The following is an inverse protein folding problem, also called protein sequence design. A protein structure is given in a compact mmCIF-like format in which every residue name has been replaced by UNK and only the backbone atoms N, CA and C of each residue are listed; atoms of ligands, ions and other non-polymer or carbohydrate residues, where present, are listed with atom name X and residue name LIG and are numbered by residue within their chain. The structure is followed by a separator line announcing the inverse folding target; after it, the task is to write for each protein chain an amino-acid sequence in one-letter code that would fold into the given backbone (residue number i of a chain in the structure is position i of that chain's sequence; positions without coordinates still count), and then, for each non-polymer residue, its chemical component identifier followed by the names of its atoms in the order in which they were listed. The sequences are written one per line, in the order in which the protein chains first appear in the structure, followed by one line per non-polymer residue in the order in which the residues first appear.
data_IF_302125307373
#
_entry.id   IF_302125307373
#
_cell.length_a   1.000
_cell.length_b   1.000
_cell.length_c   1.000
_cell.angle_alpha   90.00
_cell.angle_beta   90.00
_cell.angle_gamma   90.00
#
_symmetry.space_group_name_H-M   'P 1'
#
loop_
_entity.id
_entity.type
_entity.pdbx_description
1 polymer ?
#
# COMPACT_ATOMS: atom_id res chain seq x y z
N UNK A 1 63.28 39.47 37.37
CA UNK A 1 62.33 38.70 37.72
C UNK A 1 62.23 37.94 36.06
N UNK A 2 62.65 36.61 35.82
CA UNK A 2 62.83 36.13 34.66
C UNK A 2 61.13 35.74 34.27
N UNK A 3 60.37 35.76 33.46
CA UNK A 3 59.28 34.88 33.25
C UNK A 3 59.26 33.84 32.99
N UNK A 4 58.69 32.71 32.96
CA UNK A 4 59.02 31.61 32.52
C UNK A 4 58.43 31.72 31.06
N UNK A 5 58.64 30.88 30.39
CA UNK A 5 58.61 30.27 28.91
C UNK A 5 56.70 29.71 28.95
N UNK A 6 56.05 30.78 28.45
CA UNK A 6 54.35 30.28 28.31
C UNK A 6 54.87 29.28 27.60
N UNK A 7 54.20 27.98 27.64
CA UNK A 7 54.30 26.92 27.34
C UNK A 7 52.95 27.32 26.48
N UNK A 8 52.97 27.72 25.50
CA UNK A 8 52.11 27.67 24.17
C UNK A 8 51.40 26.26 23.79
N UNK A 9 50.43 25.40 24.30
CA UNK A 9 49.50 24.54 24.20
C UNK A 9 48.70 24.46 22.63
N UNK A 10 48.83 23.57 21.65
CA UNK A 10 48.33 23.28 20.26
C UNK A 10 46.97 23.52 20.46
N UNK A 11 46.46 24.60 19.54
CA UNK A 11 45.44 25.14 19.20
C UNK A 11 44.82 24.30 18.86
N UNK A 12 43.66 23.89 19.51
CA UNK A 12 42.68 22.84 19.29
C UNK A 12 41.75 23.34 18.49
N UNK A 13 41.67 22.57 17.32
CA UNK A 13 40.66 22.93 16.01
C UNK A 13 39.22 22.97 16.38
N UNK A 14 38.61 24.26 16.56
CA UNK A 14 37.22 24.02 17.21
C UNK A 14 36.58 24.35 16.36
N UNK A 15 36.21 24.00 15.03
CA UNK A 15 35.34 24.13 14.02
C UNK A 15 34.54 22.82 14.18
N UNK A 16 33.62 23.27 14.30
CA UNK A 16 32.02 22.77 14.56
C UNK A 16 31.94 21.81 13.23
N UNK A 17 32.31 20.85 12.85
CA UNK A 17 32.07 19.85 11.55
C UNK A 17 30.24 19.92 11.28
N UNK A 18 30.48 20.42 10.20
CA UNK A 18 28.90 20.68 9.32
C UNK A 18 28.64 19.57 9.55
N UNK A 19 27.51 19.03 10.68
CA UNK A 19 27.30 17.41 10.46
C UNK A 19 25.47 17.50 9.96
N UNK A 20 25.70 16.51 8.85
CA UNK A 20 24.30 16.89 8.20
C UNK A 20 23.14 16.11 8.70
N UNK A 21 22.11 17.12 8.36
CA UNK A 21 21.17 16.72 9.20
C UNK A 21 20.67 15.37 9.26
N UNK A 22 19.83 14.79 10.08
CA UNK A 22 19.49 13.30 10.28
C UNK A 22 18.20 12.75 9.78
N UNK A 23 17.93 12.31 9.59
CA UNK A 23 16.44 11.98 8.82
C UNK A 23 15.27 12.08 10.15
N UNK A 24 14.51 12.21 10.00
CA UNK A 24 13.35 12.63 11.18
C UNK A 24 12.73 11.65 11.80
N UNK A 25 12.84 10.35 10.35
CA UNK A 25 12.01 9.02 10.80
C UNK A 25 12.98 8.18 10.53
N UNK A 26 13.04 7.21 11.21
CA UNK A 26 13.68 5.82 10.82
C UNK A 26 14.06 5.55 9.69
N UNK A 27 14.89 4.78 8.79
CA UNK A 27 14.69 4.56 7.28
C UNK A 27 14.71 2.99 7.33
N UNK A 28 13.53 2.94 7.65
CA UNK A 28 12.81 1.73 7.89
C UNK A 28 12.83 1.08 6.35
N UNK A 29 13.24 -0.77 6.52
CA UNK A 29 12.89 -1.25 5.12
C UNK A 29 11.47 -1.49 4.48
N UNK A 30 11.31 -1.52 3.66
CA UNK A 30 9.92 -1.97 3.17
C UNK A 30 10.12 -3.72 3.04
N UNK A 31 8.66 -4.17 3.37
CA UNK A 31 8.42 -5.82 3.28
C UNK A 31 8.31 -6.26 1.90
N UNK A 32 9.35 -6.98 0.82
CA UNK A 32 8.81 -7.68 -0.29
C UNK A 32 8.55 -7.03 -1.18
N UNK A 33 9.12 -6.06 -1.21
CA UNK A 33 8.99 -5.23 -2.62
C UNK A 33 9.75 -5.69 -4.23
N UNK A 34 8.54 -5.50 -4.96
CA UNK A 34 8.51 -6.42 -6.04
C UNK A 34 8.47 -7.91 -6.31
N UNK A 35 7.65 -8.49 -5.08
CA UNK A 35 6.90 -9.47 -5.18
C UNK A 35 5.07 -9.24 -5.13
N UNK A 36 4.70 -10.63 -5.12
CA UNK A 36 3.00 -10.44 -5.09
C UNK A 36 3.03 -10.01 -3.21
N UNK A 37 3.36 -10.56 -2.25
CA UNK A 37 3.92 -10.02 -1.14
C UNK A 37 3.97 -9.28 -0.27
N UNK A 38 4.64 -8.12 -1.60
CA UNK A 38 4.75 -6.58 -1.56
C UNK A 38 4.25 -5.87 -0.21
N UNK A 39 4.58 -5.04 0.62
CA UNK A 39 4.03 -4.43 2.28
C UNK A 39 2.93 -3.07 1.77
N UNK A 40 1.96 -2.91 1.70
CA UNK A 40 1.28 -1.82 1.66
C UNK A 40 1.73 -0.45 2.44
N UNK A 41 1.37 0.49 1.74
CA UNK A 41 1.54 2.00 2.72
C UNK A 41 1.16 1.62 3.98
N UNK A 42 -0.11 1.38 4.13
CA UNK A 42 -0.82 1.85 5.52
C UNK A 42 0.14 0.86 6.69
N UNK A 43 0.42 -0.40 5.85
CA UNK A 43 1.64 -1.47 6.93
C UNK A 43 2.54 -0.66 7.37
N UNK A 44 3.42 -0.29 6.26
CA UNK A 44 4.43 0.91 6.63
C UNK A 44 4.45 1.95 7.61
N UNK A 45 3.60 2.03 7.41
CA UNK A 45 3.47 3.68 8.32
C UNK A 45 2.91 2.75 9.80
N UNK A 46 2.38 2.05 9.92
CA UNK A 46 2.07 1.09 11.23
C UNK A 46 3.29 0.54 11.88
N UNK A 47 3.64 0.10 11.01
CA UNK A 47 5.65 -0.55 11.41
C UNK A 47 6.28 0.08 11.77
N UNK A 48 6.45 1.68 11.33
CA UNK A 48 7.13 2.89 11.26
C UNK A 48 7.06 3.82 12.37
N UNK A 49 4.88 3.79 13.26
CA UNK A 49 4.69 4.17 14.14
C UNK A 49 5.29 2.88 15.23
N UNK A 50 5.45 2.27 15.23
CA UNK A 50 5.64 0.82 15.89
C UNK A 50 7.41 0.92 16.62
N UNK A 51 8.09 1.27 15.30
CA UNK A 51 9.48 1.16 15.83
C UNK A 51 9.87 2.63 16.36
N UNK A 52 9.04 3.22 16.21
CA UNK A 52 9.10 5.07 16.85
C UNK A 52 8.27 4.83 18.37
N UNK A 53 7.78 3.64 18.84
CA UNK A 53 7.42 3.71 20.05
C UNK A 53 5.82 4.51 20.38
N UNK A 54 4.99 4.83 19.16
CA UNK A 54 4.13 5.75 19.58
C UNK A 54 3.07 5.42 18.18
N UNK A 55 2.20 5.88 18.78
CA UNK A 55 0.77 5.63 18.05
C UNK A 55 0.80 5.77 16.19
N UNK A 56 -0.21 5.35 15.27
CA UNK A 56 0.02 5.96 14.06
C UNK A 56 -0.75 7.28 14.02
N UNK A 57 -1.52 7.79 14.51
CA UNK A 57 -2.21 9.13 14.94
C UNK A 57 -1.49 9.90 15.07
N UNK A 58 -0.10 9.52 16.62
CA UNK A 58 0.41 10.50 16.85
C UNK A 58 1.42 10.85 16.03
N UNK A 59 2.22 9.63 14.97
CA UNK A 59 3.29 9.87 13.84
C UNK A 59 2.50 10.70 13.12
N UNK A 60 1.27 10.71 12.56
CA UNK A 60 0.70 11.52 11.61
C UNK A 60 0.54 12.68 11.81
N UNK A 61 -0.04 13.01 12.91
CA UNK A 61 -0.42 14.33 13.42
C UNK A 61 0.99 15.41 13.93
N UNK A 62 1.87 14.60 14.10
CA UNK A 62 2.82 15.55 14.51
C UNK A 62 4.05 15.73 13.07
N UNK A 63 4.10 14.45 12.64
CA UNK A 63 5.45 14.48 11.39
C UNK A 63 4.76 14.71 10.25
N UNK A 64 3.77 14.11 9.98
CA UNK A 64 3.87 13.68 8.17
C UNK A 64 2.16 15.84 8.19
N UNK A 65 1.22 15.26 8.95
CA UNK A 65 0.50 16.58 8.58
C UNK A 65 1.24 17.93 8.60
N UNK A 66 2.00 18.23 9.10
CA UNK A 66 2.73 19.69 8.99
C UNK A 66 3.67 19.94 7.99
N UNK A 67 3.09 18.77 6.93
CA UNK A 67 4.02 19.12 5.34
C UNK A 67 2.75 18.85 4.25
N UNK A 68 1.43 18.00 4.40
CA UNK A 68 0.34 17.91 3.58
C UNK A 68 -0.19 19.87 3.55
N UNK A 69 -0.02 20.42 4.50
CA UNK A 69 -0.47 21.76 4.46
C UNK A 69 0.42 22.67 4.23
N UNK A 70 1.04 23.14 3.52
CA UNK A 70 2.12 24.44 3.70
C UNK A 70 1.03 25.70 4.42
N UNK A 71 1.80 26.77 4.87
CA UNK A 71 1.57 27.17 6.24
C UNK A 71 0.29 29.06 6.30
N UNK A 72 -0.45 28.39 4.83
CA UNK A 72 -1.33 29.06 4.42
C UNK A 72 -2.59 29.33 5.16
N UNK A 73 -3.08 28.30 5.60
CA UNK A 73 -4.15 28.44 6.90
C UNK A 73 -3.75 28.23 8.03
N UNK A 74 -3.50 28.79 8.95
CA UNK A 74 -3.21 28.78 10.33
C UNK A 74 -4.47 29.23 11.35
N UNK A 75 -5.45 29.41 10.43
CA UNK A 75 -6.43 29.82 11.12
C UNK A 75 -7.41 29.09 11.80
N UNK A 76 -7.59 27.59 10.99
CA UNK A 76 -9.02 26.78 11.47
C UNK A 76 -8.29 25.57 12.71
N UNK A 77 -8.29 26.20 13.69
CA UNK A 77 -8.23 24.88 15.43
C UNK A 77 -8.45 23.74 14.44
N UNK A 78 -7.60 23.38 15.40
CA UNK A 78 -6.94 21.49 15.35
C UNK A 78 -8.51 20.44 15.50
N UNK A 79 -9.26 20.84 14.91
CA UNK A 79 -10.44 19.86 14.67
C UNK A 79 -10.96 19.96 13.04
N UNK A 80 -10.56 20.51 12.71
CA UNK A 80 -11.19 20.22 11.08
C UNK A 80 -10.72 19.59 10.12
N UNK A 81 -9.56 18.65 9.86
CA UNK A 81 -9.00 18.39 8.52
C UNK A 81 -8.30 16.96 9.16
N UNK A 82 -7.76 16.66 10.12
CA UNK A 82 -7.33 15.25 10.91
C UNK A 82 -8.54 14.03 10.20
N UNK A 83 -10.01 14.93 10.77
CA UNK A 83 -11.00 13.96 10.24
C UNK A 83 -11.32 14.12 8.82
N UNK A 84 -10.85 14.72 7.79
CA UNK A 84 -11.60 15.00 6.62
C UNK A 84 -10.50 14.01 5.44
N UNK A 85 -9.45 14.10 5.83
CA UNK A 85 -8.43 13.05 4.72
C UNK A 85 -8.11 12.22 5.42
N UNK A 86 -7.88 11.30 6.85
CA UNK A 86 -7.77 9.86 7.38
C UNK A 86 -8.91 9.47 8.01
N UNK A 87 -10.05 10.49 8.39
CA UNK A 87 -11.15 9.92 8.77
C UNK A 87 -12.17 9.96 7.69
N UNK A 88 -12.36 10.49 6.78
CA UNK A 88 -13.25 10.35 5.31
C UNK A 88 -12.68 8.79 5.06
N UNK A 89 -13.71 7.71 5.22
CA UNK A 89 -13.00 6.65 4.61
C UNK A 89 -13.17 6.31 3.16
N UNK A 90 -13.86 7.22 2.31
CA UNK A 90 -13.52 7.01 0.49
C UNK A 90 -11.97 7.64 0.54
N UNK A 91 -11.32 8.60 1.70
CA UNK A 91 -10.00 8.55 1.22
C UNK A 91 -9.08 7.70 2.02
N UNK A 92 -9.22 7.00 2.67
CA UNK A 92 -8.76 5.41 3.27
C UNK A 92 -8.23 5.14 2.34
N UNK A 93 -9.29 4.43 1.94
CA UNK A 93 -9.12 3.23 0.94
C UNK A 93 -7.65 3.61 -0.09
N UNK A 94 -7.69 4.65 -0.76
CA UNK A 94 -6.84 4.99 -1.76
C UNK A 94 -5.46 5.25 -1.17
N UNK A 95 -5.34 5.41 -0.46
CA UNK A 95 -4.37 5.44 0.42
C UNK A 95 -3.10 4.25 0.33
N UNK A 96 -3.42 3.65 0.13
CA UNK A 96 -2.95 1.77 -0.47
C UNK A 96 -2.69 1.85 -2.50
N UNK A 97 -3.08 2.74 -2.66
CA UNK A 97 -3.88 2.95 -4.29
C UNK A 97 -2.99 3.86 -4.94
N UNK A 98 -4.28 4.66 -5.61
CA UNK A 98 -3.19 5.94 -5.88
C UNK A 98 -4.30 7.12 -6.10
N UNK A 99 -3.36 8.63 -6.21
CA UNK A 99 -4.36 9.71 -5.92
C UNK A 99 -3.47 11.20 -5.30
N UNK A 100 -3.86 12.11 -5.23
CA UNK A 100 -2.68 13.61 -4.56
C UNK A 100 -3.09 12.79 -3.20
N UNK A 101 -3.80 12.47 -2.43
CA UNK A 101 -3.48 12.15 -0.79
C UNK A 101 -2.47 11.16 -0.91
N UNK A 102 -2.54 9.74 -1.64
CA UNK A 102 -1.21 8.75 -2.16
C UNK A 102 -0.09 9.29 -2.12
N UNK A 103 0.05 10.46 -3.21
CA UNK A 103 1.25 10.95 -3.40
C UNK A 103 1.82 11.86 -2.27
N UNK A 104 0.72 12.68 -1.65
CA UNK A 104 1.33 13.58 -0.97
C UNK A 104 1.80 12.85 0.32
N UNK A 105 1.08 11.37 0.70
CA UNK A 105 1.84 10.67 1.83
C UNK A 105 3.29 10.11 1.62
N UNK A 106 2.95 9.53 0.18
CA UNK A 106 4.34 8.93 -0.04
C UNK A 106 5.57 10.07 0.29
N UNK A 107 5.10 11.25 -0.55
CA UNK A 107 6.40 12.33 -0.41
C UNK A 107 6.75 12.60 0.85
N UNK A 108 5.68 13.00 1.30
CA UNK A 108 5.76 13.08 3.15
C UNK A 108 6.87 12.03 3.49
N UNK A 109 6.38 10.84 3.60
CA UNK A 109 6.84 9.61 4.41
C UNK A 109 8.42 9.28 3.42
N UNK A 110 8.70 10.04 2.32
CA UNK A 110 10.09 8.95 1.67
C UNK A 110 10.58 10.51 2.25
N UNK A 111 10.48 12.14 2.19
CA UNK A 111 11.75 13.25 2.90
C UNK A 111 11.64 12.91 4.09
N UNK A 112 11.18 12.27 5.55
CA UNK A 112 10.86 12.33 6.84
C UNK A 112 12.29 11.10 6.69
N UNK A 113 12.05 9.91 6.28
CA UNK A 113 12.52 8.52 6.14
C UNK A 113 13.44 9.21 5.73
N UNK A 114 14.08 9.86 4.69
CA UNK A 114 15.06 9.87 3.32
C UNK A 114 15.04 8.61 2.38
N UNK A 115 13.95 7.62 1.94
CA UNK A 115 13.83 6.70 1.09
C UNK A 115 13.11 7.07 -0.21
N UNK A 116 13.42 6.81 -1.14
CA UNK A 116 12.58 6.99 -2.41
C UNK A 116 11.88 6.01 -2.61
N UNK A 117 11.58 4.70 -2.53
CA UNK A 117 11.02 3.70 -3.15
C UNK A 117 9.30 3.37 -2.44
N UNK A 118 9.33 4.46 -1.57
CA UNK A 118 8.26 4.31 -0.98
C UNK A 118 6.49 4.31 -2.15
N UNK A 119 6.85 4.60 -3.24
CA UNK A 119 5.95 4.61 -4.50
C UNK A 119 5.36 3.19 -4.53
N UNK A 120 6.18 2.01 -3.79
CA UNK A 120 6.29 0.76 -4.34
C UNK A 120 5.32 -0.02 -3.60
N UNK A 121 4.98 0.79 -2.73
CA UNK A 121 4.11 0.22 -1.51
C UNK A 121 2.44 0.31 -1.80
N UNK A 122 2.30 1.36 -2.87
CA UNK A 122 0.95 1.34 -3.93
C UNK A 122 0.54 1.09 -5.15
N UNK A 123 -0.33 1.73 -5.52
CA UNK A 123 -0.47 1.50 -6.78
C UNK A 123 -0.64 2.49 -8.05
N UNK A 124 0.54 3.49 -7.23
CA UNK A 124 0.60 4.71 -8.13
C UNK A 124 0.69 4.65 -9.71
N UNK A 125 1.99 3.43 -10.05
CA UNK A 125 2.62 3.69 -11.20
C UNK A 125 1.59 3.36 -12.06
N UNK A 126 0.12 2.62 -11.72
CA UNK A 126 -0.34 2.20 -12.55
C UNK A 126 -2.14 2.97 -12.50
N UNK A 127 -2.04 3.85 -11.97
CA UNK A 127 -2.77 5.28 -11.96
C UNK A 127 -3.71 5.86 -13.06
N UNK A 128 -2.52 5.81 -14.53
CA UNK A 128 -3.49 6.17 -15.65
C UNK A 128 -4.19 4.67 -16.56
N UNK A 129 -3.85 4.06 -15.80
CA UNK A 129 -4.29 2.35 -16.60
C UNK A 129 -5.41 1.99 -15.40
N UNK A 130 -5.50 2.26 -14.96
CA UNK A 130 -6.64 1.59 -13.48
C UNK A 130 -7.37 2.28 -12.89
N UNK A 131 -8.70 1.83 -13.03
CA UNK A 131 -9.64 2.74 -12.17
C UNK A 131 -10.20 2.06 -11.09
N UNK A 132 -9.51 2.15 -10.01
CA UNK A 132 -8.91 1.23 -8.69
C UNK A 132 -10.61 1.44 -8.02
N UNK A 133 -11.61 2.49 -8.25
CA UNK A 133 -12.75 2.86 -7.41
C UNK A 133 -13.47 1.98 -6.92
N UNK A 134 -13.61 0.39 -7.77
CA UNK A 134 -14.45 -0.59 -7.15
C UNK A 134 -13.92 -1.53 -7.11
N UNK A 135 -12.06 -1.64 -7.26
CA UNK A 135 -11.03 -2.42 -6.74
C UNK A 135 -10.85 -2.29 -5.36
N UNK A 136 -11.06 -1.14 -4.77
CA UNK A 136 -10.72 -1.17 -3.06
C UNK A 136 -11.59 -1.72 -2.41
N UNK A 137 -11.22 -2.43 -1.11
CA UNK A 137 -11.53 -2.68 -0.26
C UNK A 137 -11.84 -1.16 1.09
N UNK A 138 -13.19 -1.57 1.43
CA UNK A 138 -13.50 -0.87 2.57
C UNK A 138 -12.70 -0.53 4.10
N UNK A 139 -12.18 -2.12 4.33
CA UNK A 139 -11.88 -2.43 5.45
C UNK A 139 -10.53 -3.24 5.54
N UNK A 140 -9.78 -3.55 6.85
CA UNK A 140 -8.80 -4.27 6.46
C UNK A 140 -9.43 -5.49 6.23
N UNK A 141 -7.97 -6.36 5.60
CA UNK A 141 -8.62 -8.04 5.92
C UNK A 141 -7.18 -8.54 5.97
N UNK A 142 -7.01 -9.59 6.94
CA UNK A 142 -6.14 -10.39 6.93
C UNK A 142 -6.22 -12.09 6.98
N UNK A 143 -5.06 -12.63 6.89
CA UNK A 143 -4.73 -13.76 7.05
C UNK A 143 -4.32 -14.59 8.44
N UNK A 144 -5.48 -15.22 9.24
CA UNK A 144 -4.75 -15.39 10.77
C UNK A 144 -3.54 -16.05 10.67
N UNK A 145 -3.31 -17.50 9.48
CA UNK A 145 -2.13 -18.41 9.63
C UNK A 145 -0.72 -17.72 9.05
N UNK A 146 -1.17 -16.18 8.31
CA UNK A 146 0.22 -15.63 7.89
C UNK A 146 0.77 -14.69 9.17
N UNK A 147 -0.52 -14.32 10.13
CA UNK A 147 -0.27 -13.52 11.34
C UNK A 147 0.21 -14.60 12.23
N UNK A 148 -0.12 -15.78 12.45
CA UNK A 148 0.29 -16.68 13.71
C UNK A 148 1.75 -17.22 12.66
N UNK A 149 2.28 -17.41 11.52
CA UNK A 149 3.21 -18.22 11.16
C UNK A 149 4.31 -16.96 11.40
N UNK A 150 3.81 -15.28 11.20
CA UNK A 150 5.24 -14.68 11.58
C UNK A 150 5.35 -13.81 12.82
N UNK A 151 4.47 -14.64 13.37
CA UNK A 151 4.54 -14.36 14.93
C UNK A 151 5.33 -15.39 16.05
N UNK A 152 4.98 -16.34 15.34
CA UNK A 152 5.57 -17.49 16.22
C UNK A 152 7.01 -17.94 15.49
N UNK A 153 7.78 -17.64 14.28
CA UNK A 153 8.95 -17.23 14.18
C UNK A 153 9.38 -16.43 13.89
N UNK A 154 8.72 -15.19 14.74
CA UNK A 154 9.67 -13.54 15.23
C UNK A 154 9.97 -12.79 14.25
N UNK A 155 9.03 -13.41 12.85
CA UNK A 155 9.27 -12.76 11.35
C UNK A 155 8.43 -10.83 11.62
N UNK A 156 9.13 -10.36 10.98
CA UNK A 156 7.80 -9.01 10.69
C UNK A 156 6.88 -9.40 10.45
N UNK A 157 5.92 -8.88 11.23
CA UNK A 157 4.43 -8.43 10.57
C UNK A 157 3.90 -7.50 9.91
N UNK A 158 3.98 -7.77 8.74
CA UNK A 158 2.84 -6.62 8.21
C UNK A 158 1.30 -7.09 7.17
N UNK A 159 1.21 -5.94 6.37
CA UNK A 159 0.07 -6.26 5.39
C UNK A 159 0.53 -6.06 4.22
N UNK A 160 0.35 -7.51 3.22
CA UNK A 160 0.64 -8.03 2.01
C UNK A 160 -0.47 -6.47 1.21
N UNK A 161 -0.23 -5.37 0.20
CA UNK A 161 -0.83 -4.71 -0.75
C UNK A 161 -1.91 -5.24 -1.33
N UNK A 162 -1.67 -6.47 -1.65
CA UNK A 162 -2.72 -7.54 -2.68
C UNK A 162 -3.59 -7.47 -1.37
N UNK A 163 -4.18 -7.78 0.00
CA UNK A 163 -5.08 -7.68 0.89
C UNK A 163 -6.34 -6.42 0.47
N UNK A 164 -5.21 -5.23 0.40
CA UNK A 164 -6.14 -4.02 -0.12
C UNK A 164 -7.30 -4.09 -1.15
N UNK A 165 -6.93 -5.46 -2.14
CA UNK A 165 -8.22 -5.26 -3.32
C UNK A 165 -9.42 -6.16 -2.74
N UNK A 166 -10.48 -5.45 -2.88
CA UNK A 166 -11.90 -6.30 -2.49
C UNK A 166 -11.53 -7.19 -3.37
N UNK A 167 -11.32 -7.84 -4.64
CA UNK A 167 -11.87 -8.91 -5.66
C UNK A 167 -10.56 -9.98 -4.58
N UNK A 168 -10.00 -9.75 -3.53
CA UNK A 168 -9.55 -11.07 -3.74
C UNK A 168 -9.63 -11.52 -1.86
N UNK A 169 -10.53 -12.61 -2.09
CA UNK A 169 -10.93 -13.42 -1.03
C UNK A 169 -10.20 -14.16 -0.46
N UNK A 170 -8.85 -15.01 -0.73
CA UNK A 170 -8.21 -16.01 -0.51
C UNK A 170 -7.19 -15.15 -0.53
N UNK A 171 -6.22 -15.66 0.66
CA UNK A 171 -4.85 -15.45 0.75
C UNK A 171 -3.72 -16.25 -0.36
N UNK A 172 -3.18 -15.72 -0.89
CA UNK A 172 -1.94 -16.69 -1.68
C UNK A 172 -1.52 -17.40 -1.22
N UNK A 173 -1.16 -17.42 0.34
CA UNK A 173 -0.28 -18.23 0.54
C UNK A 173 -0.65 -19.79 0.88
N UNK A 174 -1.64 -19.42 1.94
CA UNK A 174 -2.52 -20.36 2.87
C UNK A 174 -4.16 -20.84 1.76
N UNK A 175 -4.09 -20.39 0.79
CA UNK A 175 -6.02 -20.65 0.30
C UNK A 175 -7.16 -20.12 0.78
N UNK A 176 -6.54 -19.38 1.92
CA UNK A 176 -7.26 -19.39 3.46
C UNK A 176 -8.01 -17.51 2.82
N UNK A 177 -9.70 -17.89 3.39
CA UNK A 177 -10.34 -16.79 3.49
C UNK A 177 -9.66 -15.89 4.42
N UNK A 178 -9.66 -14.69 3.32
CA UNK A 178 -9.51 -13.23 4.43
C UNK A 178 -10.09 -12.65 4.90
N UNK A 179 -10.13 -12.58 6.66
CA UNK A 179 -10.88 -12.08 7.43
C UNK A 179 -11.31 -11.11 7.27
N UNK A 180 -11.71 -10.36 7.70
CA UNK A 180 -12.28 -8.36 8.38
C UNK A 180 -12.80 -8.23 9.51
N UNK A 181 -13.56 -9.08 9.92
CA UNK A 181 -13.78 -8.99 11.63
C UNK A 181 -13.43 -9.85 12.54
N UNK A 182 -13.24 -8.99 14.05
CA UNK A 182 -12.45 -9.45 15.11
C UNK A 182 -13.19 -10.85 15.29
N UNK A 183 -13.04 -12.08 15.51
CA UNK A 183 -13.78 -12.95 16.26
C UNK A 183 -13.79 -13.29 17.60
N UNK A 184 -13.41 -11.93 18.15
CA UNK A 184 -13.85 -11.34 19.56
C UNK A 184 -14.78 -10.90 19.76
N UNK A 185 -14.40 -9.50 19.40
CA UNK A 185 -15.58 -8.43 19.56
C UNK A 185 -16.68 -8.03 17.64
N UNK A 186 -16.44 -9.01 17.12
CA UNK A 186 -16.90 -8.81 16.19
C UNK A 186 -17.02 -7.24 15.13
N UNK A 187 -16.17 -6.43 15.66
CA UNK A 187 -16.00 -5.32 15.00
C UNK A 187 -15.26 -5.44 13.50
N UNK A 188 -15.86 -5.06 12.80
CA UNK A 188 -15.05 -4.39 11.34
C UNK A 188 -13.98 -3.66 11.20
N UNK A 189 -12.43 -4.14 11.00
CA UNK A 189 -11.63 -3.22 11.37
C UNK A 189 -11.50 -2.24 10.39
N UNK A 190 -11.30 -1.52 10.09
CA UNK A 190 -10.76 0.21 9.57
C UNK A 190 -9.18 -0.16 9.19
N UNK A 191 -9.12 0.36 7.65
CA UNK A 191 -7.91 -0.20 7.25
C UNK A 191 -6.82 0.64 8.10
N UNK A 192 -6.71 1.93 8.79
CA UNK A 192 -6.34 2.14 9.41
C UNK A 192 -6.90 2.98 10.58
N UNK A 193 -6.94 2.99 12.03
CA UNK A 193 -6.99 3.41 13.49
C UNK A 193 -6.08 4.44 14.06
N UNK A 194 -6.41 5.21 14.92
CA UNK A 194 -5.42 6.03 15.76
C UNK A 194 -4.34 5.26 16.66
N UNK A 195 -4.71 4.02 17.24
CA UNK A 195 -4.31 3.08 17.72
C UNK A 195 -4.29 1.63 17.07
N UNK A 196 -3.96 1.40 15.87
CA UNK A 196 -4.16 0.65 14.97
C UNK A 196 -2.29 0.26 15.20
N UNK A 197 -2.15 -1.33 15.59
CA UNK A 197 -0.97 -1.99 15.13
C UNK A 197 -0.86 -2.98 14.75
N UNK A 198 -0.51 -3.76 13.88
CA UNK A 198 -0.38 -5.35 13.09
C UNK A 198 -0.57 -6.20 13.78
N UNK A 199 -1.43 -7.12 13.16
CA UNK A 199 -2.16 -8.49 14.00
C UNK A 199 -2.63 -8.11 15.44
N UNK A 200 -3.06 -6.62 15.73
CA UNK A 200 -4.38 -6.91 16.05
C UNK A 200 -5.78 -5.95 16.03
N UNK A 201 -6.48 -6.69 17.07
CA UNK A 201 -7.77 -5.74 16.43
C UNK A 201 -7.44 -4.52 17.54
N UNK A 202 -8.02 -3.27 16.86
CA UNK A 202 -7.79 -1.85 17.34
C UNK A 202 -9.16 -1.62 18.11
N UNK A 203 -9.79 -2.63 18.60
CA UNK A 203 -10.99 -2.14 19.42
C UNK A 203 -10.82 -2.55 20.94
N UNK A 204 -10.60 -4.42 20.97
CA UNK A 204 -10.67 -5.21 22.53
C UNK A 204 -8.98 -4.86 21.89
N UNK A 205 -7.81 -4.94 21.27
CA UNK A 205 -6.51 -5.12 21.58
C UNK A 205 -6.38 -7.10 21.25
N UNK A 206 -7.11 -7.58 21.00
CA UNK A 206 -6.97 -9.58 20.85
C UNK A 206 -6.24 -9.38 19.37
N UNK A 207 -5.24 -10.56 20.18
CA UNK A 207 -4.71 -10.78 18.95
C UNK A 207 -5.45 -11.72 17.53
N UNK A 208 -4.71 -11.33 16.67
CA UNK A 208 -5.89 -11.76 15.10
C UNK A 208 -4.85 -12.81 14.13
N UNK A 209 -4.36 -13.44 14.64
CA UNK A 209 -3.38 -14.60 14.05
C UNK A 209 -3.84 -15.67 15.03
N UNK A 210 -4.74 -16.33 15.86
CA UNK A 210 -5.05 -17.36 16.23
C UNK A 210 -6.36 -18.07 15.12
N UNK A 211 -5.77 -19.09 14.87
CA UNK A 211 -6.86 -19.37 13.97
C UNK A 211 -7.88 -20.63 14.59
N UNK A 212 -7.54 -20.84 15.56
CA UNK A 212 -8.71 -21.67 16.53
C UNK A 212 -10.02 -20.88 16.93
N UNK A 213 -9.79 -19.60 16.74
CA UNK A 213 -10.87 -18.31 17.25
C UNK A 213 -11.69 -18.29 16.28
N UNK A 214 -11.19 -18.74 14.54
CA UNK A 214 -12.20 -18.29 13.52
C UNK A 214 -13.15 -19.66 13.12
N UNK A 215 -14.22 -19.54 13.04
CA UNK A 215 -14.96 -20.91 12.93
C UNK A 215 -15.39 -20.81 11.41
N UNK A 216 -14.15 -21.10 10.66
CA UNK A 216 -14.76 -21.26 9.16
C UNK A 216 -15.39 -21.97 8.72
N UNK A 217 -16.67 -22.61 8.30
CA UNK A 217 -17.20 -23.43 7.29
C UNK A 217 -16.30 -24.01 6.40
N UNK A 218 -16.23 -25.38 5.92
CA UNK A 218 -15.56 -26.25 4.97
C UNK A 218 -16.41 -25.72 3.91
N UNK A 219 -16.42 -24.67 3.23
CA UNK A 219 -17.43 -24.29 2.29
C UNK A 219 -16.90 -25.75 0.79
N UNK A 220 -17.88 -26.93 0.31
CA UNK A 220 -17.58 -27.70 -0.51
C UNK A 220 -17.87 -27.41 -1.77
N UNK A 221 -18.06 -26.35 -2.16
CA UNK A 221 -18.02 -26.12 -3.74
C UNK A 221 -16.37 -25.13 -3.97
N UNK A 222 -15.19 -25.93 -3.41
CA UNK A 222 -13.98 -25.26 -3.25
C UNK A 222 -13.05 -25.44 -4.54
N UNK A 223 -13.05 -26.14 -5.06
CA UNK A 223 -12.24 -25.94 -6.57
C UNK A 223 -11.80 -25.21 -7.27
N UNK A 224 -13.09 -24.88 -8.00
CA UNK A 224 -13.49 -24.25 -9.12
C UNK A 224 -13.14 -22.33 -8.45
N UNK A 225 -13.60 -22.04 -7.24
CA UNK A 225 -13.64 -20.92 -6.70
C UNK A 225 -12.03 -20.45 -6.35
N UNK A 226 -10.96 -21.36 -5.59
CA UNK A 226 -9.77 -21.13 -5.39
C UNK A 226 -9.10 -21.32 -6.73
N UNK A 227 -9.54 -21.70 -7.80
CA UNK A 227 -8.62 -21.91 -9.26
C UNK A 227 -8.91 -20.26 -9.66
N UNK A 228 -10.06 -19.58 -9.26
CA UNK A 228 -10.40 -18.48 -9.63
C UNK A 228 -9.70 -17.61 -8.86
N UNK A 229 -9.94 -17.59 -8.03
CA UNK A 229 -9.33 -16.55 -6.61
C UNK A 229 -7.32 -16.70 -6.91
N UNK A 230 -7.41 -18.12 -7.23
CA UNK A 230 -5.67 -17.93 -7.82
C UNK A 230 -5.16 -17.29 -8.81
N UNK A 231 -5.77 -17.25 -10.20
CA UNK A 231 -5.36 -16.55 -11.19
C UNK A 231 -5.87 -15.19 -10.80
N UNK A 232 -6.99 -14.63 -10.18
CA UNK A 232 -6.76 -13.60 -9.65
C UNK A 232 -5.47 -13.07 -8.92
N UNK A 233 -5.16 -13.58 -8.11
CA UNK A 233 -3.89 -13.02 -7.48
C UNK A 233 -2.60 -13.25 -8.04
N UNK A 234 -2.60 -13.95 -8.84
CA UNK A 234 -1.10 -13.92 -10.33
C UNK A 234 -1.43 -12.41 -11.10
N UNK A 235 -2.36 -12.17 -11.27
CA UNK A 235 -2.65 -11.19 -12.31
C UNK A 235 -2.44 -10.15 -11.22
N UNK A 236 -2.88 -9.67 -10.30
CA UNK A 236 -3.21 -8.51 -9.26
C UNK A 236 -1.34 -8.55 -8.45
N UNK A 237 -1.20 -9.54 -8.39
CA UNK A 237 -0.03 -9.91 -8.04
C UNK A 237 0.94 -9.70 -8.64
N UNK A 238 1.14 -9.80 -9.72
CA UNK A 238 2.43 -9.34 -10.84
C UNK A 238 2.43 -7.45 -11.39
N UNK A 239 1.09 -7.30 -10.98
CA UNK A 239 0.75 -5.72 -11.34
C UNK A 239 1.42 -5.09 -9.88
N UNK A 240 1.42 -5.67 -8.46
CA UNK A 240 2.10 -5.44 -7.59
C UNK A 240 3.45 -5.07 -7.83
N UNK A 241 4.06 -6.92 -8.33
CA UNK A 241 5.68 -7.16 -8.50
C UNK A 241 6.19 -6.04 -9.22
N UNK A 242 5.68 -5.44 -10.54
CA UNK A 242 5.82 -4.55 -11.62
C UNK A 242 6.19 -3.29 -10.78
N UNK A 243 5.91 -3.04 -9.50
CA UNK A 243 5.94 -1.46 -9.29
C UNK A 243 7.60 -0.76 -8.63
N UNK A 244 8.39 -1.69 -9.10
CA UNK A 244 9.56 -1.24 -8.51
C UNK A 244 10.17 0.50 -9.61
N UNK A 245 10.99 1.22 -8.48
CA UNK A 245 11.51 2.13 -8.76
C UNK A 245 12.99 1.71 -10.54
N UNK A 246 13.40 0.94 -10.05
CA UNK A 246 14.70 0.48 -11.17
C UNK A 246 14.25 0.42 -12.70
N UNK A 247 13.37 0.50 -12.99
CA UNK A 247 12.66 0.81 -14.49
C UNK A 247 11.84 2.10 -14.93
N UNK A 248 13.03 3.61 -14.63
CA UNK A 248 12.54 4.28 -15.41
C UNK A 248 13.30 4.30 -16.93
N UNK A 249 12.40 3.96 -17.84
CA UNK A 249 12.94 3.80 -19.01
C UNK A 249 11.85 3.91 -20.15
N UNK A 250 11.53 4.77 -21.05
CA UNK A 250 10.18 4.26 -22.13
C UNK A 250 10.04 3.35 -22.43
N UNK A 251 10.79 2.40 -22.90
CA UNK A 251 10.03 0.68 -22.68
C UNK A 251 9.13 0.12 -21.75
N UNK A 252 9.20 0.92 -20.29
CA UNK A 252 8.08 0.80 -19.55
C UNK A 252 6.45 1.34 -19.78
N UNK A 253 6.52 2.18 -20.44
CA UNK A 253 4.59 3.05 -20.55
C UNK A 253 4.40 2.08 -21.26
N UNK A 254 5.24 0.99 -22.83
CA UNK A 254 4.99 0.26 -23.77
C UNK A 254 4.59 -1.48 -22.68
N UNK A 255 5.85 -1.83 -22.03
CA UNK A 255 4.89 -3.10 -20.94
C UNK A 255 4.48 -2.97 -20.16
N UNK A 256 3.89 -1.63 -19.48
CA UNK A 256 2.64 -1.91 -18.32
C UNK A 256 1.17 -1.38 -19.26
N UNK A 257 1.31 -0.55 -20.32
CA UNK A 257 0.32 -1.13 -21.50
C UNK A 257 0.31 -2.55 -21.68
N UNK A 258 1.19 -3.44 -22.40
CA UNK A 258 1.15 -4.49 -22.78
C UNK A 258 1.04 -5.51 -21.28
N UNK A 259 1.06 -5.48 -20.44
CA UNK A 259 1.00 -6.32 -19.22
C UNK A 259 -0.60 -6.26 -18.63
N UNK A 260 -1.09 -4.73 -18.76
CA UNK A 260 -2.27 -4.23 -18.58
C UNK A 260 -2.70 -4.81 -19.66
N UNK A 261 -2.72 -5.12 -21.01
CA UNK A 261 -3.41 -5.37 -22.31
C UNK A 261 -3.58 -7.19 -21.67
N UNK A 262 -2.52 -8.02 -21.18
CA UNK A 262 -2.79 -9.34 -21.55
C UNK A 262 -3.90 -9.30 -19.96
N UNK A 263 -3.32 -8.62 -18.84
CA UNK A 263 -3.74 -8.91 -17.57
C UNK A 263 -5.73 -8.32 -17.70
N UNK A 264 -5.68 -7.95 -18.39
CA UNK A 264 -7.08 -7.04 -18.77
C UNK A 264 -7.90 -8.00 -19.29
N UNK A 265 -7.32 -8.63 -20.45
CA UNK A 265 -7.85 -9.06 -21.07
C UNK A 265 -8.11 -10.49 -20.52
N UNK A 266 -7.27 -11.88 -19.53
CA UNK A 266 -7.24 -12.47 -18.91
C UNK A 266 -8.54 -12.39 -17.94
N UNK A 267 -8.38 -10.83 -17.41
CA UNK A 267 -9.23 -10.68 -16.18
C UNK A 267 -11.08 -10.62 -17.10
N UNK A 268 -11.45 -10.12 -18.23
CA UNK A 268 -12.35 -10.12 -19.07
C UNK A 268 -13.12 -12.11 -19.40
N UNK A 269 -12.07 -12.57 -20.20
CA UNK A 269 -12.05 -13.79 -19.66
C UNK A 269 -12.66 -14.77 -18.57
N UNK A 270 -11.83 -14.56 -17.46
CA UNK A 270 -12.64 -14.89 -16.22
C UNK A 270 -14.02 -14.42 -16.00
N UNK A 271 -14.39 -12.96 -16.22
CA UNK A 271 -15.40 -12.59 -15.71
C UNK A 271 -16.73 -13.07 -16.71
N UNK A 272 -15.89 -13.31 -17.97
CA UNK A 272 -17.15 -13.52 -18.64
C UNK A 272 -17.75 -15.12 -18.35
N UNK A 273 -16.81 -16.04 -18.14
CA UNK A 273 -17.38 -17.48 -17.65
C UNK A 273 -17.66 -17.81 -16.31
N UNK A 274 -17.91 -16.71 -15.16
CA UNK A 274 -18.50 -17.29 -14.19
C UNK A 274 -19.70 -15.71 -13.51
N UNK A 275 -20.99 -16.12 -13.43
CA UNK A 275 -22.15 -16.16 -13.67
C UNK A 275 -22.10 -15.27 -11.50
N UNK A 276 -21.42 -16.14 -10.34
CA UNK A 276 -21.26 -15.34 -9.54
C UNK A 276 -20.43 -14.09 -9.22
N UNK A 277 -19.41 -13.36 -10.00
CA UNK A 277 -18.89 -12.03 -10.61
C UNK A 277 -20.08 -11.66 -11.34
N UNK A 278 -20.54 -10.16 -10.79
CA UNK A 278 -21.28 -9.53 -11.19
C UNK A 278 -20.31 -8.91 -12.61
N UNK A 279 -20.65 -9.40 -13.43
CA UNK A 279 -19.94 -9.00 -15.10
C UNK A 279 -20.12 -7.63 -15.37
N UNK A 280 -20.32 -6.64 -14.41
CA UNK A 280 -19.90 -5.28 -14.35
C UNK A 280 -19.08 -4.61 -13.38
N UNK A 281 -18.27 -5.63 -12.85
CA UNK A 281 -17.55 -4.64 -11.51
C UNK A 281 -16.28 -4.78 -12.01
N UNK A 282 -15.58 -5.60 -12.23
CA UNK A 282 -14.04 -5.31 -13.30
C UNK A 282 -14.24 -4.92 -14.12
N UNK A 283 -14.68 -4.92 -15.32
CA UNK A 283 -15.15 -4.49 -16.78
C UNK A 283 -15.23 -2.97 -15.96
N UNK A 284 -16.00 -2.22 -14.96
CA UNK A 284 -16.64 -1.13 -14.35
C UNK A 284 -15.25 -0.04 -14.20
N UNK A 285 -14.60 -1.14 -13.34
CA UNK A 285 -13.33 -0.41 -12.35
C UNK A 285 -11.98 -0.57 -13.88
N UNK A 286 -12.01 -1.00 -14.57
CA UNK A 286 -10.96 -0.76 -15.59
C UNK A 286 -11.12 0.10 -16.71
N UNK A 287 -11.89 1.04 -16.67
CA UNK A 287 -12.03 2.22 -17.45
C UNK A 287 -10.86 3.50 -16.94
N UNK A 288 -10.28 3.33 -18.62
CA UNK A 288 -9.83 4.59 -18.63
C UNK A 288 -10.55 6.22 -18.93
N UNK A 289 -9.78 6.85 -17.93
CA UNK A 289 -10.47 8.14 -17.74
C UNK A 289 -11.45 8.86 -18.58
N UNK A 290 -11.61 8.24 -19.74
CA UNK A 290 -12.33 8.93 -20.94
C UNK A 290 -12.36 7.78 -21.93
N UNK A 291 -12.72 6.22 -21.85
CA UNK A 291 -12.68 5.18 -22.54
C UNK A 291 -13.34 3.98 -22.51
N UNK A 292 -13.95 3.25 -22.58
CA UNK A 292 -13.98 1.84 -22.15
C UNK A 292 -13.29 0.84 -22.47
N UNK A 293 -13.11 -0.30 -21.90
CA UNK A 293 -12.42 -1.34 -22.10
C UNK A 293 -11.85 -1.31 -23.74
N UNK A 294 -13.50 -1.87 -24.51
CA UNK A 294 -13.49 -1.58 -25.60
C UNK A 294 -13.14 -0.36 -26.68
N UNK A 295 -12.88 0.66 -26.26
CA UNK A 295 -12.38 2.09 -26.82
C UNK A 295 -11.02 1.93 -26.86
N UNK A 296 -9.81 1.24 -25.71
CA UNK A 296 -8.81 1.04 -25.62
C UNK A 296 -8.76 -0.01 -26.48
N UNK A 297 -9.69 -1.11 -26.53
CA UNK A 297 -9.39 -2.40 -28.03
C UNK A 297 -8.99 -1.66 -29.16
N UNK A 298 -9.84 -0.20 -29.66
CA UNK A 298 -10.39 -0.18 -30.72
C UNK A 298 -9.06 0.67 -31.33
N UNK A 299 -8.66 1.65 -30.21
CA UNK A 299 -7.43 2.81 -30.29
C UNK A 299 -5.93 1.85 -30.50
N UNK A 300 -6.08 1.06 -29.97
CA UNK A 300 -4.50 0.04 -29.87
C UNK A 300 -4.78 -0.90 -30.99
N UNK A 301 -5.86 -1.24 -31.42
CA UNK A 301 -6.19 -1.71 -32.79
C UNK A 301 -5.61 -0.64 -34.24
N UNK A 302 -5.89 0.51 -34.11
CA UNK A 302 -5.55 1.68 -35.21
C UNK A 302 -3.99 2.06 -34.78
N UNK A 303 -3.07 1.79 -33.93
CA UNK A 303 -1.34 1.80 -34.00
C UNK A 303 -1.17 0.73 -34.94
N UNK A 304 -1.40 -0.56 -34.93
CA UNK A 304 -1.22 -1.44 -35.02
C UNK A 304 -1.36 -1.70 -36.81
N UNK A 305 -2.48 -0.04 -36.78
CA UNK A 305 -2.80 -0.29 -38.68
C UNK A 305 -2.26 0.72 -39.64
N UNK A 306 -1.39 1.48 -38.57
CA UNK A 306 -0.82 2.33 -39.33
C UNK A 306 0.12 2.25 -40.31
N UNK A 307 0.14 2.02 -41.49
CA UNK A 307 1.15 2.00 -42.28
C UNK A 307 2.40 2.87 -42.42
N UNK A 308 3.56 2.59 -42.08
CA UNK A 308 4.87 3.26 -42.32
C UNK A 308 4.30 4.18 -43.68
N UNK A 309 4.06 5.13 -43.64
CA UNK A 309 3.98 6.18 -44.90
C UNK A 309 5.42 6.77 -45.22
N UNK A 310 5.93 6.57 -46.14
CA UNK A 310 7.26 6.58 -46.83
C UNK A 310 7.23 8.58 -46.64
#
# INVERSE_FOLDING_TARGET
MQFENLTLYPNYDLYTLDIIERSTLYFLEPINVGTIECESLMSYLIRLAEVHCVTPDKLIKHKIYPLFWRQEDSSTKYKGIIGRTFTNRSHIKSLNFSGWYTSKLVESLENLTKRSDLTCLTMMYWHELITYVYLLRDSKAWCPLCYGYWHQKKLPIYEPLIWSFKPVALCSQHHYPLITQCPQCNHKLSIIAPNSRIGYCNYCGEWLGDVDKYQVKSHTSYHSEIKLQSELIKILGSLIAFNSEVYEDENRRFYRQIITYFQLKELETLELSNSQISKKRIHESMSYIKHTIDDFWKLSSRITSSPLDM
#
